data_IF_050030664384
#
_entry.id   IF_050030664384
#
_cell.length_a   1.000
_cell.length_b   1.000
_cell.length_c   1.000
_cell.angle_alpha   90.00
_cell.angle_beta   90.00
_cell.angle_gamma   90.00
#
_symmetry.space_group_name_H-M   'P 1'
#
loop_
_entity.id
_entity.type
_entity.pdbx_description
1 polymer ?
#
# COMPACT_ATOMS: atom_id res chain seq x y z
N UNK A 1 14.73 39.16 65.76
CA UNK A 1 14.69 39.81 64.65
C UNK A 1 14.27 38.48 63.89
N UNK A 2 13.08 37.98 63.69
CA UNK A 2 12.26 36.63 62.50
C UNK A 2 12.40 37.53 61.20
N UNK A 3 12.97 36.80 60.38
CA UNK A 3 12.48 37.20 58.66
C UNK A 3 12.42 35.84 57.94
N UNK A 4 10.97 35.40 58.11
CA UNK A 4 10.25 34.14 57.03
C UNK A 4 11.07 34.68 55.77
N UNK A 5 10.94 33.47 54.55
CA UNK A 5 11.38 33.21 53.45
C UNK A 5 10.69 32.54 53.03
N UNK A 6 8.91 33.04 52.26
CA UNK A 6 8.12 31.62 51.69
C UNK A 6 8.95 30.82 51.01
N UNK A 7 8.74 29.49 50.64
CA UNK A 7 8.80 28.72 49.92
C UNK A 7 7.46 28.66 48.82
N UNK A 8 7.45 29.27 47.67
CA UNK A 8 7.00 29.56 46.41
C UNK A 8 6.87 27.73 45.78
N UNK A 9 6.11 26.72 46.00
CA UNK A 9 6.09 25.61 45.48
C UNK A 9 5.52 25.61 43.89
N UNK A 10 6.27 25.28 43.12
CA UNK A 10 6.10 25.79 41.80
C UNK A 10 5.49 24.50 41.52
N UNK A 11 3.86 24.22 40.80
CA UNK A 11 3.21 23.23 40.71
C UNK A 11 3.59 23.13 39.02
N UNK A 12 4.53 22.18 39.16
CA UNK A 12 4.57 21.93 37.54
C UNK A 12 3.36 21.03 37.25
N UNK A 13 2.76 21.80 36.16
CA UNK A 13 1.57 21.12 35.39
C UNK A 13 1.81 20.25 34.74
N UNK A 14 2.17 18.94 35.00
CA UNK A 14 1.87 17.55 34.13
C UNK A 14 0.96 17.82 33.03
N UNK A 15 0.57 17.83 31.51
CA UNK A 15 -0.31 17.78 30.77
C UNK A 15 -0.70 16.23 31.29
N UNK A 16 -2.51 16.54 31.35
CA UNK A 16 -2.82 14.59 31.73
C UNK A 16 -2.79 13.53 30.53
N UNK A 17 -2.23 12.58 31.29
CA UNK A 17 -1.63 11.29 30.38
C UNK A 17 -2.89 10.82 29.22
N UNK A 18 -4.36 11.22 30.16
CA UNK A 18 -5.35 10.83 28.92
C UNK A 18 -5.15 11.56 27.79
N UNK A 19 -4.81 12.99 28.23
CA UNK A 19 -5.20 14.04 26.68
C UNK A 19 -4.06 13.53 25.25
N UNK A 20 -3.00 13.13 25.88
CA UNK A 20 -1.99 12.56 25.09
C UNK A 20 -2.72 10.91 24.73
N UNK A 21 -3.09 10.10 25.67
CA UNK A 21 -3.89 8.77 25.13
C UNK A 21 -4.82 9.35 23.89
N UNK A 22 -5.76 10.07 24.13
CA UNK A 22 -6.96 10.75 23.04
C UNK A 22 -6.30 10.75 22.07
N UNK A 23 -5.43 12.18 21.78
CA UNK A 23 -4.50 12.56 20.91
C UNK A 23 -4.26 11.78 20.12
N UNK A 24 -3.32 10.36 20.60
CA UNK A 24 -2.42 9.59 19.59
C UNK A 24 -3.38 8.38 19.54
N UNK A 25 -4.67 7.80 19.86
CA UNK A 25 -5.68 7.12 19.88
C UNK A 25 -6.66 8.16 18.02
N UNK A 26 -6.82 8.92 18.25
CA UNK A 26 -7.35 10.01 17.22
C UNK A 26 -6.51 9.81 15.88
N UNK A 27 -5.40 10.28 16.34
CA UNK A 27 -4.21 10.36 15.27
C UNK A 27 -3.83 8.77 14.56
N UNK A 28 -3.76 7.92 15.05
CA UNK A 28 -3.80 6.16 14.83
C UNK A 28 -5.40 5.63 14.07
N UNK A 29 -6.44 6.71 14.76
CA UNK A 29 -7.90 6.63 14.21
C UNK A 29 -8.10 7.17 12.94
N UNK A 30 -7.09 8.38 12.38
CA UNK A 30 -6.98 9.21 11.36
C UNK A 30 -6.27 8.58 10.26
N UNK A 31 -4.79 8.13 11.04
CA UNK A 31 -3.86 7.48 10.38
C UNK A 31 -4.54 5.81 9.53
N UNK A 32 -5.24 5.13 10.20
CA UNK A 32 -6.32 4.14 9.60
C UNK A 32 -6.70 4.57 8.26
N UNK A 33 -7.31 5.50 8.43
CA UNK A 33 -8.14 6.42 7.31
C UNK A 33 -7.82 6.44 6.16
N UNK A 34 -6.53 7.35 6.67
CA UNK A 34 -5.51 8.08 5.12
C UNK A 34 -5.30 7.02 4.38
N UNK A 35 -4.73 5.61 4.71
CA UNK A 35 -3.97 4.41 4.01
C UNK A 35 -5.16 3.71 4.10
N UNK A 36 -6.33 3.39 3.84
CA UNK A 36 -7.20 2.50 2.79
C UNK A 36 -7.50 3.18 1.61
N UNK A 37 -5.85 2.53 0.98
CA UNK A 37 -5.33 3.41 -0.20
C UNK A 37 -5.64 1.84 -1.05
N UNK A 38 -7.48 1.66 -1.51
CA UNK A 38 -7.51 0.87 -2.06
C UNK A 38 -7.06 1.33 -3.65
N UNK A 39 -6.79 -0.26 -4.71
CA UNK A 39 -6.24 0.57 -6.24
C UNK A 39 -7.19 -0.04 -7.00
N UNK A 40 -7.75 1.16 -8.09
CA UNK A 40 -8.30 0.48 -8.75
C UNK A 40 -7.98 -0.72 -9.66
N UNK A 41 -9.13 -1.48 -10.39
CA UNK A 41 -9.01 -2.32 -10.93
C UNK A 41 -8.20 -1.73 -12.45
N UNK A 42 -8.88 -1.13 -13.02
CA UNK A 42 -8.38 -0.37 -14.16
C UNK A 42 -6.91 -0.08 -14.56
N UNK A 43 -6.64 1.07 -13.27
CA UNK A 43 -5.28 1.11 -12.99
C UNK A 43 -4.13 -0.04 -12.63
N UNK A 44 -4.79 -1.31 -12.11
CA UNK A 44 -3.85 -2.30 -12.37
C UNK A 44 -3.59 -3.03 -13.64
N UNK A 45 -4.44 -3.39 -13.91
CA UNK A 45 -4.61 -3.90 -15.29
C UNK A 45 -3.65 -2.96 -16.66
N UNK A 46 -3.83 -1.98 -16.43
CA UNK A 46 -2.79 -1.05 -17.57
C UNK A 46 -1.40 -0.67 -17.00
N UNK A 47 -1.11 -1.59 -16.08
CA UNK A 47 0.19 -1.44 -15.41
C UNK A 47 0.90 -3.04 -15.70
N UNK A 48 0.04 -3.91 -14.81
CA UNK A 48 0.98 -5.30 -15.11
C UNK A 48 -0.44 -6.49 -15.07
N UNK A 49 -0.51 -7.58 -15.34
CA UNK A 49 -1.06 -8.53 -15.34
C UNK A 49 -0.44 -9.36 -14.09
N UNK A 50 -1.95 -9.46 -13.08
CA UNK A 50 -1.16 -9.94 -11.92
C UNK A 50 -1.15 -11.35 -11.84
N UNK A 51 -0.54 -12.38 -10.82
CA UNK A 51 -0.76 -13.67 -10.89
C UNK A 51 -1.92 -14.11 -10.29
N UNK A 52 -2.53 -14.88 -9.70
CA UNK A 52 -3.16 -15.54 -8.76
C UNK A 52 -2.89 -15.28 -7.37
N UNK A 53 -1.59 -15.48 -6.91
CA UNK A 53 -0.96 -15.44 -5.88
C UNK A 53 -0.73 -13.65 -5.28
N UNK A 54 -0.30 -12.87 -6.65
CA UNK A 54 -0.74 -11.26 -6.10
C UNK A 54 -1.85 -11.08 -5.99
N UNK A 55 -2.93 -11.53 -6.80
CA UNK A 55 -3.89 -10.96 -6.59
C UNK A 55 -4.86 -11.47 -5.02
N UNK A 56 -4.51 -12.63 -4.69
CA UNK A 56 -4.94 -13.10 -3.31
C UNK A 56 -4.44 -12.41 -2.33
N UNK A 57 -2.87 -12.26 -2.37
CA UNK A 57 -2.51 -11.52 -1.21
C UNK A 57 -3.12 -9.87 -1.52
N UNK A 58 -3.00 -9.22 -2.09
CA UNK A 58 -3.38 -7.88 -2.68
C UNK A 58 -4.79 -7.66 -2.00
N UNK A 59 -6.07 -8.98 -1.96
CA UNK A 59 -7.49 -8.69 -1.58
C UNK A 59 -6.96 -8.90 0.22
N UNK A 60 -6.16 -9.82 0.86
CA UNK A 60 -5.50 -9.67 2.02
C UNK A 60 -5.33 -8.76 2.85
N UNK A 61 -4.23 -8.11 2.05
CA UNK A 61 -3.73 -7.08 2.53
C UNK A 61 -4.14 -5.70 2.53
N UNK A 62 -5.90 -5.75 1.90
CA UNK A 62 -6.51 -4.52 1.90
C UNK A 62 -6.40 -3.71 0.74
N UNK A 63 -5.87 -3.82 -0.13
CA UNK A 63 -5.09 -3.36 -1.22
C UNK A 63 -6.11 -3.27 -2.56
N UNK A 64 -7.13 -4.55 -2.75
CA UNK A 64 -7.96 -4.16 -3.50
C UNK A 64 -9.86 -4.98 -2.42
N UNK A 65 -10.18 -4.07 -3.36
CA UNK A 65 -12.17 -3.85 -2.51
C UNK A 65 -12.45 -5.32 -3.16
N UNK A 66 -13.77 -5.63 -3.01
CA UNK A 66 -14.43 -7.10 -3.32
C UNK A 66 -14.66 -6.38 -4.76
N UNK A 67 -15.25 -5.50 -5.47
CA UNK A 67 -15.02 -5.01 -6.82
C UNK A 67 -14.32 -5.38 -7.88
N UNK A 68 -12.70 -4.16 -7.14
CA UNK A 68 -12.10 -4.38 -8.28
C UNK A 68 -11.26 -6.20 -8.17
N UNK A 69 -11.25 -7.05 -6.65
CA UNK A 69 -11.17 -8.39 -6.82
C UNK A 69 -12.06 -9.50 -7.76
N UNK A 70 -12.98 -8.70 -8.06
CA UNK A 70 -14.10 -9.80 -9.00
C UNK A 70 -14.10 -9.02 -10.52
N UNK A 71 -13.42 -8.10 -11.12
CA UNK A 71 -12.97 -7.78 -11.97
C UNK A 71 -11.60 -7.97 -12.57
N UNK A 72 -10.64 -7.89 -11.45
CA UNK A 72 -8.90 -8.99 -11.91
C UNK A 72 -9.41 -10.40 -12.20
N UNK A 73 -10.17 -10.98 -11.53
CA UNK A 73 -10.42 -12.35 -11.04
C UNK A 73 -10.87 -13.02 -12.15
N UNK A 74 -11.66 -12.30 -13.28
CA UNK A 74 -12.15 -12.19 -14.73
C UNK A 74 -10.84 -13.59 -15.33
N UNK A 75 -9.99 -12.45 -15.40
CA UNK A 75 -8.59 -13.22 -16.47
C UNK A 75 -7.93 -14.44 -15.88
N UNK A 76 -8.03 -14.46 -14.50
CA UNK A 76 -7.57 -16.00 -13.64
C UNK A 76 -8.04 -17.03 -13.33
N UNK A 77 -9.43 -16.94 -13.75
CA UNK A 77 -10.06 -17.75 -13.94
C UNK A 77 -9.93 -19.43 -14.03
N UNK A 78 -8.98 -19.51 -14.38
CA UNK A 78 -8.34 -20.97 -14.28
C UNK A 78 -7.46 -21.17 -13.27
N UNK A 79 -7.17 -20.79 -12.56
CA UNK A 79 -5.97 -20.80 -11.27
C UNK A 79 -6.83 -20.92 -9.93
N UNK A 80 -8.25 -19.98 -10.10
CA UNK A 80 -8.72 -19.96 -9.25
C UNK A 80 -10.18 -21.31 -8.87
N UNK A 81 -10.06 -22.47 -8.71
CA UNK A 81 -10.97 -23.11 -8.48
C UNK A 81 -12.18 -22.93 -7.80
N UNK A 82 -13.70 -23.66 -8.21
CA UNK A 82 -14.77 -23.45 -7.53
C UNK A 82 -15.24 -22.09 -7.91
N UNK A 83 -14.57 -21.51 -8.61
CA UNK A 83 -14.83 -20.15 -9.45
C UNK A 83 -16.45 -20.24 -10.57
N UNK A 84 -17.27 -20.77 -11.05
CA UNK A 84 -18.53 -21.05 -12.28
C UNK A 84 -17.94 -20.65 -12.94
N UNK A 85 -17.94 -21.71 -14.43
CA UNK A 85 -17.83 -21.81 -15.96
C UNK A 85 -18.27 -19.79 -16.23
N UNK A 86 -17.63 -19.07 -17.28
CA UNK A 86 -17.72 -18.06 -17.72
C UNK A 86 -18.92 -17.52 -18.04
N UNK A 87 -19.61 -18.68 -18.78
CA UNK A 87 -21.44 -18.94 -19.01
C UNK A 87 -22.09 -18.53 -17.89
N UNK A 88 -21.98 -19.58 -16.56
CA UNK A 88 -22.78 -19.46 -15.64
C UNK A 88 -22.46 -17.62 -14.71
N UNK A 89 -21.06 -17.36 -14.97
CA UNK A 89 -20.94 -15.92 -14.39
C UNK A 89 -21.59 -14.96 -14.81
N UNK A 90 -22.23 -14.83 -16.00
CA UNK A 90 -23.23 -13.75 -16.63
C UNK A 90 -24.64 -13.59 -16.38
N UNK A 91 -25.08 -14.93 -15.69
CA UNK A 91 -26.25 -15.12 -14.86
C UNK A 91 -26.17 -14.23 -13.52
N UNK A 92 -25.17 -14.23 -13.10
CA UNK A 92 -24.88 -13.65 -11.80
C UNK A 92 -25.22 -12.26 -11.50
N UNK A 93 -25.95 -11.68 -10.22
CA UNK A 93 -25.78 -10.41 -10.00
C UNK A 93 -24.20 -9.81 -9.76
N UNK A 94 -23.65 -8.67 -9.97
CA UNK A 94 -22.38 -8.19 -9.52
C UNK A 94 -21.71 -8.85 -7.90
N UNK A 95 -23.18 -8.55 -7.35
CA UNK A 95 -22.76 -9.09 -5.78
C UNK A 95 -22.87 -10.61 -5.21
N UNK A 96 -23.26 -11.13 -6.35
CA UNK A 96 -22.58 -12.81 -6.07
C UNK A 96 -22.04 -13.56 -6.71
N UNK A 97 -21.25 -12.78 -7.63
CA UNK A 97 -20.06 -12.62 -8.50
C UNK A 97 -18.94 -12.13 -7.35
N UNK A 98 -19.00 -10.93 -6.98
CA UNK A 98 -18.17 -10.80 -5.71
C UNK A 98 -18.13 -11.94 -4.53
N UNK A 99 -18.93 -12.07 -4.22
CA UNK A 99 -19.08 -13.35 -2.95
C UNK A 99 -18.08 -14.75 -3.41
N UNK A 100 -18.87 -14.66 -4.40
CA UNK A 100 -17.98 -16.12 -4.98
C UNK A 100 -16.34 -16.19 -5.40
N UNK A 101 -15.89 -14.80 -6.06
CA UNK A 101 -14.45 -14.91 -5.88
C UNK A 101 -13.50 -14.49 -4.62
N UNK A 102 -14.38 -13.83 -3.88
CA UNK A 102 -13.83 -13.68 -2.40
C UNK A 102 -13.86 -14.67 -1.71
N UNK A 103 -14.56 -16.17 -2.15
CA UNK A 103 -15.02 -17.24 -1.25
C UNK A 103 -13.64 -17.96 -1.74
N UNK A 104 -13.37 -18.09 -3.62
CA UNK A 104 -12.17 -18.87 -3.95
C UNK A 104 -10.91 -18.29 -3.70
N UNK A 105 -11.08 -17.12 -3.53
CA UNK A 105 -9.67 -16.12 -3.02
C UNK A 105 -8.89 -16.46 -1.38
N UNK A 106 -10.42 -16.46 -0.85
CA UNK A 106 -10.05 -16.59 0.55
C UNK A 106 -9.67 -17.99 1.12
N UNK A 107 -10.30 -19.84 0.01
CA UNK A 107 -10.20 -20.46 0.21
C UNK A 107 -8.16 -21.38 -0.16
N UNK A 108 -7.45 -19.79 -0.79
CA UNK A 108 -6.12 -20.22 -1.54
C UNK A 108 -5.35 -20.14 -0.11
N UNK A 109 -5.48 -21.00 0.97
CA UNK A 109 -4.06 -21.15 2.11
C UNK A 109 -3.33 -21.83 2.33
N UNK A 110 -2.63 -22.10 0.99
CA UNK A 110 -1.48 -22.14 0.05
C UNK A 110 -0.62 -21.12 -0.27
N UNK A 111 -0.81 -20.16 0.00
CA UNK A 111 -0.55 -18.93 -0.70
C UNK A 111 -0.10 -17.57 -0.12
N UNK A 112 1.42 -17.96 0.29
CA UNK A 112 2.55 -17.36 1.15
C UNK A 112 2.29 -15.78 0.60
N UNK A 113 1.63 -14.93 1.86
CA UNK A 113 1.58 -13.38 1.41
C UNK A 113 2.71 -12.74 2.11
N UNK A 114 3.96 -12.95 2.91
CA UNK A 114 5.56 -12.98 3.02
C UNK A 114 6.19 -13.03 2.04
N UNK A 115 6.21 -13.36 0.93
CA UNK A 115 6.89 -13.41 -0.47
C UNK A 115 7.46 -11.57 -0.54
N UNK A 116 8.43 -11.32 -0.35
CA UNK A 116 8.95 -10.15 -0.59
C UNK A 116 8.81 -10.11 -1.98
N UNK A 117 8.86 -10.67 -3.38
CA UNK A 117 8.61 -10.37 -4.46
C UNK A 117 6.68 -9.73 -4.60
N UNK A 118 6.11 -10.57 -3.90
CA UNK A 118 4.44 -9.92 -3.90
C UNK A 118 4.56 -8.67 -3.25
N UNK A 119 5.53 -8.32 -2.18
CA UNK A 119 5.11 -7.11 -1.89
C UNK A 119 5.89 -5.91 -2.74
N UNK A 120 6.78 -6.10 -3.49
CA UNK A 120 7.27 -5.59 -4.33
C UNK A 120 6.16 -4.78 -5.63
N UNK A 121 5.29 -5.76 -5.87
CA UNK A 121 4.28 -5.57 -6.95
C UNK A 121 3.17 -4.70 -6.23
N UNK A 122 2.87 -5.19 -4.49
CA UNK A 122 1.71 -3.91 -4.24
C UNK A 122 2.43 -2.41 -3.85
N UNK A 123 3.61 -2.95 -3.66
CA UNK A 123 4.36 -1.57 -3.59
C UNK A 123 4.90 -0.41 -4.90
N UNK A 124 5.30 -0.96 -5.73
CA UNK A 124 5.17 -0.39 -7.05
C UNK A 124 3.66 -0.03 -7.32
N UNK A 125 2.87 -0.47 -7.21
CA UNK A 125 1.23 -0.03 -7.61
C UNK A 125 1.21 0.98 -7.07
N UNK A 126 1.32 0.89 -5.33
CA UNK A 126 0.74 1.66 -4.79
C UNK A 126 1.86 3.17 -4.64
N UNK A 127 2.95 2.85 -5.34
CA UNK A 127 3.89 4.63 -5.28
C UNK A 127 3.42 5.13 -6.94
N UNK A 128 2.92 3.93 -7.62
CA UNK A 128 2.23 4.64 -8.95
C UNK A 128 1.45 5.33 -8.87
N UNK A 129 0.73 5.03 -7.97
CA UNK A 129 -0.77 4.92 -7.65
C UNK A 129 -0.82 6.66 -7.38
N UNK A 130 0.03 6.73 -6.08
CA UNK A 130 0.87 7.71 -5.08
C UNK A 130 1.07 8.96 -6.20
N UNK A 131 1.73 8.76 -7.18
CA UNK A 131 2.63 9.08 -8.14
C UNK A 131 1.78 10.28 -8.54
N UNK A 132 0.42 9.72 -9.20
CA UNK A 132 -0.50 10.31 -10.45
C UNK A 132 -1.08 11.23 -9.60
N UNK A 133 -0.95 11.15 -8.03
CA UNK A 133 -2.16 12.38 -7.15
C UNK A 133 -1.05 12.75 -6.19
N UNK A 134 0.22 13.31 -6.78
CA UNK A 134 1.18 13.98 -5.82
C UNK A 134 0.45 15.51 -5.57
N UNK A 135 -0.01 15.69 -6.47
CA UNK A 135 0.08 17.34 -6.81
C UNK A 135 -1.39 17.61 -5.41
N UNK A 136 -1.99 16.87 -5.47
CA UNK A 136 -3.11 16.56 -4.45
C UNK A 136 -3.35 16.31 -2.91
N UNK A 137 -1.94 15.55 -2.92
CA UNK A 137 -1.70 14.65 -1.55
C UNK A 137 -0.51 15.87 -0.57
N UNK A 138 -1.53 15.82 0.37
CA UNK A 138 -0.27 16.60 1.73
C UNK A 138 0.15 15.45 2.32
N UNK A 139 1.45 15.27 2.56
CA UNK A 139 2.50 14.64 3.31
C UNK A 139 2.88 13.53 2.46
N UNK A 140 2.91 14.09 0.76
CA UNK A 140 3.42 12.65 -0.45
C UNK A 140 4.79 12.31 0.23
N UNK A 141 5.63 12.76 0.79
CA UNK A 141 7.11 12.14 1.53
C UNK A 141 6.63 11.43 2.55
N UNK A 142 5.66 11.62 3.34
CA UNK A 142 5.31 10.70 4.57
C UNK A 142 4.77 9.05 4.14
N UNK A 143 3.55 9.42 3.47
CA UNK A 143 3.10 8.93 2.74
C UNK A 143 3.90 7.28 1.90
N UNK A 144 4.93 7.97 1.33
CA UNK A 144 5.95 7.39 1.05
C UNK A 144 6.62 6.15 2.03
N UNK A 145 7.24 6.96 2.65
CA UNK A 145 8.09 6.44 4.02
C UNK A 145 7.38 5.38 4.55
N UNK A 146 5.77 5.49 5.22
CA UNK A 146 5.22 4.97 5.77
C UNK A 146 4.64 3.21 4.52
N UNK A 147 4.69 3.56 3.49
CA UNK A 147 4.61 2.12 2.49
C UNK A 147 6.05 1.25 2.53
N UNK A 148 7.01 2.43 2.54
CA UNK A 148 8.38 1.80 2.79
C UNK A 148 8.50 0.81 4.03
N UNK A 149 7.77 1.21 5.39
CA UNK A 149 8.11 0.78 6.47
C UNK A 149 7.10 -0.77 6.05
N UNK A 150 5.67 -0.53 5.67
CA UNK A 150 4.81 -1.76 5.80
C UNK A 150 5.40 -2.72 5.10
N UNK A 151 6.07 -2.53 3.66
CA UNK A 151 6.54 -3.38 3.00
C UNK A 151 8.36 -3.83 3.85
N UNK A 152 8.58 -3.68 4.82
CA UNK A 152 9.59 -4.33 5.57
C UNK A 152 11.12 -3.48 4.83
N UNK A 153 10.78 -2.18 4.75
CA UNK A 153 11.85 -1.54 4.61
C UNK A 153 12.83 -2.24 2.94
N UNK A 154 12.12 -1.94 2.01
CA UNK A 154 13.19 -2.39 0.90
C UNK A 154 14.33 -1.50 0.64
N UNK A 155 15.70 -2.03 0.60
CA UNK A 155 16.77 -1.13 -0.09
C UNK A 155 16.66 -0.63 -1.50
N UNK A 156 15.80 -0.87 -2.00
CA UNK A 156 15.39 -0.52 -3.66
C UNK A 156 14.85 1.12 -3.65
N UNK A 157 13.70 1.36 -2.60
CA UNK A 157 13.02 2.36 -2.13
C UNK A 157 13.93 3.31 -1.37
N UNK A 158 14.93 3.34 -0.72
CA UNK A 158 16.01 4.11 -0.04
C UNK A 158 16.50 5.47 -0.88
N UNK A 159 16.96 5.03 -2.19
CA UNK A 159 17.17 6.68 -2.31
C UNK A 159 16.69 7.57 -2.49
N UNK A 160 15.25 7.54 -2.28
CA UNK A 160 13.91 8.34 -2.28
C UNK A 160 13.48 8.64 -1.18
N UNK A 161 13.51 8.07 -0.28
CA UNK A 161 12.85 8.40 1.07
C UNK A 161 13.89 9.50 2.25
N UNK A 162 12.56 10.66 2.59
CA UNK A 162 13.31 11.73 2.88
C UNK A 162 14.21 11.75 4.12
N UNK A 163 14.05 10.94 4.60
CA UNK A 163 14.97 10.40 6.08
C UNK A 163 16.21 9.71 6.13
N UNK A 164 16.57 9.11 4.88
CA UNK A 164 17.73 8.43 4.37
C UNK A 164 18.53 9.38 3.80
N UNK A 165 20.07 9.14 4.04
CA UNK A 165 21.31 9.93 3.14
C UNK A 165 20.67 9.37 1.65
N UNK A 166 21.23 10.53 0.66
CA UNK A 166 21.32 10.05 -0.48
C UNK A 166 22.70 8.77 -0.53
N UNK A 167 22.54 8.43 -2.11
CA UNK A 167 23.90 7.75 -2.16
C UNK A 167 25.02 8.40 -2.73
N UNK A 168 26.17 8.02 -2.16
CA UNK A 168 27.49 8.68 -2.31
C UNK A 168 27.57 9.16 -3.66
N UNK A 169 27.88 10.61 -3.50
CA UNK A 169 28.20 11.32 -4.63
C UNK A 169 26.62 12.32 -5.43
N UNK A 170 25.99 11.94 -5.17
CA UNK A 170 24.67 12.18 -5.57
C UNK A 170 23.94 13.48 -5.17
N UNK A 171 23.06 13.88 -6.01
CA UNK A 171 22.30 15.28 -5.27
C UNK A 171 21.44 14.82 -4.13
N UNK A 172 20.96 16.36 -3.06
CA UNK A 172 20.73 15.63 -2.25
C UNK A 172 19.03 16.86 -2.78
N UNK A 173 18.01 16.58 -2.11
CA UNK A 173 17.13 17.75 -1.89
C UNK A 173 15.90 17.00 -2.54
N UNK A 174 14.71 17.41 -2.15
CA UNK A 174 13.50 17.13 -3.07
C UNK A 174 13.06 16.82 -4.62
N UNK A 175 13.43 17.14 -5.61
CA UNK A 175 13.51 17.37 -7.10
C UNK A 175 14.63 16.46 -7.23
N UNK A 176 15.83 16.05 -6.67
CA UNK A 176 16.89 14.92 -7.05
C UNK A 176 15.71 13.55 -6.24
N UNK A 177 15.23 13.80 -4.66
CA UNK A 177 14.73 12.20 -4.67
C UNK A 177 13.31 12.48 -5.55
N UNK A 178 12.41 13.21 -5.89
CA UNK A 178 11.48 13.27 -7.23
C UNK A 178 12.34 12.43 -8.60
N UNK A 179 12.90 12.69 -8.87
CA UNK A 179 13.85 11.75 -10.41
C UNK A 179 13.70 10.44 -10.09
N UNK A 180 14.49 10.25 -8.50
CA UNK A 180 14.62 8.94 -8.17
C UNK A 180 13.43 7.83 -7.96
N UNK A 181 12.49 8.75 -7.68
CA UNK A 181 11.01 7.90 -7.56
C UNK A 181 10.68 7.88 -9.07
N UNK A 182 10.51 8.85 -9.64
CA UNK A 182 10.04 8.50 -11.41
C UNK A 182 11.09 7.67 -11.91
N UNK A 183 11.95 7.70 -11.99
CA UNK A 183 13.25 6.68 -12.47
C UNK A 183 12.67 5.10 -11.85
N UNK A 184 12.79 4.70 -10.42
CA UNK A 184 12.42 4.22 -10.34
C UNK A 184 10.84 2.99 -11.13
N UNK A 185 9.97 3.84 -10.66
CA UNK A 185 8.49 3.57 -11.48
C UNK A 185 8.61 3.77 -12.23
N UNK A 186 9.41 4.43 -13.53
CA UNK A 186 10.23 3.86 -14.80
C UNK A 186 10.58 2.49 -14.85
N UNK A 187 11.53 2.33 -14.32
CA UNK A 187 12.21 0.60 -14.54
C UNK A 187 11.03 -0.14 -14.05
N UNK A 188 10.42 -0.16 -12.75
CA UNK A 188 9.32 -1.19 -12.48
C UNK A 188 7.99 -1.22 -13.60
N UNK A 189 7.59 -0.24 -14.04
CA UNK A 189 7.02 0.03 -15.33
C UNK A 189 7.50 -1.07 -16.43
N UNK A 190 8.59 -0.70 -16.81
CA UNK A 190 8.72 -1.80 -18.11
C UNK A 190 9.37 -3.04 -17.83
N UNK A 191 9.70 -3.41 -16.31
CA UNK A 191 9.97 -5.10 -16.09
C UNK A 191 8.40 -5.83 -15.84
N UNK A 192 7.20 -5.27 -15.06
CA UNK A 192 6.41 -5.46 -15.29
C UNK A 192 5.68 -5.67 -16.70
N UNK A 193 5.54 -4.86 -17.70
CA UNK A 193 5.02 -5.25 -18.94
C UNK A 193 6.05 -6.36 -19.76
N UNK A 194 6.91 -6.33 -19.19
CA UNK A 194 7.89 -7.27 -19.84
C UNK A 194 7.52 -8.77 -19.54
N UNK A 195 6.72 -8.70 -18.56
CA UNK A 195 6.35 -10.04 -17.35
C UNK A 195 5.19 -10.37 -18.43
N UNK A 196 4.02 -9.55 -18.58
CA UNK A 196 2.95 -9.52 -19.17
C UNK A 196 2.89 -9.91 -20.32
N UNK A 197 4.33 -9.80 -21.28
CA UNK A 197 4.32 -10.26 -22.26
C UNK A 197 5.15 -11.67 -22.28
N UNK A 198 5.26 -12.61 -21.79
CA UNK A 198 6.09 -13.83 -21.38
C UNK A 198 5.33 -14.59 -20.66
N UNK A 199 3.75 -14.99 -21.30
CA UNK A 199 3.16 -16.39 -21.61
C UNK A 199 3.61 -17.28 -22.50
N UNK A 200 3.80 -17.69 -21.41
CA UNK A 200 4.60 -19.50 -21.74
C UNK A 200 3.20 -19.96 -22.67
N UNK A 201 3.61 -20.41 -24.02
CA UNK A 201 2.97 -21.50 -24.86
C UNK A 201 2.48 -22.87 -24.24
#
# INVERSE_FOLDING_TARGET
MDSGIPKRKMACHSPDVREARHHQRETNQTMNDVVRFTIPADFISSRIALTTEELVCGYRKGWLSPAALAELAGDLSADLPDLPAEEELLYLLPSEIEEKVRTAVLARDDVDCADPEIGKVWGYLALARLNERRDTISGFWDVIAMIWSDLGYPDEMEPFIYHMPPPPGEEFGEPAMLRRLESYLADRTRWYRARGGSSPE
#
